data_IF_039885571186
#
_entry.id   IF_039885571186
#
_cell.length_a   1.000
_cell.length_b   1.000
_cell.length_c   1.000
_cell.angle_alpha   90.00
_cell.angle_beta   90.00
_cell.angle_gamma   90.00
#
_symmetry.space_group_name_H-M   'P 1'
#
loop_
_entity.id
_entity.type
_entity.pdbx_description
1 polymer ?
#
# COMPACT_ATOMS: atom_id res chain seq x y z
N UNK A 1 1.28 9.48 12.32
CA UNK A 1 0.73 8.33 11.65
C UNK A 1 2.06 7.37 11.58
N UNK A 2 1.87 6.39 12.02
CA UNK A 2 2.31 5.22 12.13
C UNK A 2 2.85 3.93 11.02
N UNK A 3 4.08 5.02 10.24
CA UNK A 3 4.73 4.38 9.21
C UNK A 3 3.56 4.22 7.80
N UNK A 4 3.45 4.80 7.16
CA UNK A 4 2.52 4.39 6.11
C UNK A 4 2.92 3.66 5.07
N UNK A 5 2.13 2.80 4.38
CA UNK A 5 2.56 1.77 3.92
C UNK A 5 1.85 2.33 2.48
N UNK A 6 3.17 2.47 0.91
CA UNK A 6 2.03 2.35 -0.19
C UNK A 6 2.20 1.31 -0.87
N UNK A 7 1.08 0.95 -1.58
CA UNK A 7 0.68 -0.32 -1.99
C UNK A 7 0.68 -0.35 -3.78
N UNK A 8 1.03 -1.09 -4.49
CA UNK A 8 1.21 -0.58 -5.96
C UNK A 8 0.82 -2.46 -6.46
N UNK A 9 -0.35 -2.29 -7.25
CA UNK A 9 -0.68 -3.51 -7.95
C UNK A 9 -0.57 -3.22 -9.23
N UNK A 10 0.53 -4.76 -9.70
CA UNK A 10 0.88 -4.43 -11.34
C UNK A 10 -0.70 -5.33 -11.89
N UNK A 11 -0.64 -5.43 -13.34
CA UNK A 11 -0.85 -6.82 -14.36
C UNK A 11 -0.24 -7.85 -13.60
N UNK A 12 -0.89 -9.41 -13.80
CA UNK A 12 0.19 -10.38 -12.93
C UNK A 12 0.49 -10.47 -11.82
N UNK A 13 0.60 -9.78 -10.93
CA UNK A 13 1.09 -9.53 -9.34
C UNK A 13 -0.09 -10.86 -8.90
N UNK A 14 0.22 -11.16 -7.75
CA UNK A 14 -0.82 -12.12 -6.87
C UNK A 14 -1.69 -11.50 -6.16
N UNK A 15 -2.77 -11.45 -6.97
CA UNK A 15 -4.09 -10.00 -6.52
C UNK A 15 -4.65 -11.22 -5.38
N UNK A 16 -4.44 -12.05 -4.80
CA UNK A 16 -5.28 -12.84 -3.59
C UNK A 16 -3.89 -12.73 -2.34
N UNK A 17 -3.05 -12.73 -1.92
CA UNK A 17 -1.76 -12.14 -1.10
C UNK A 17 -2.10 -11.11 -0.91
N UNK A 18 -1.71 -10.21 -2.24
CA UNK A 18 -2.22 -8.47 -2.43
C UNK A 18 -3.20 -7.68 -1.45
N UNK A 19 -4.75 -8.19 -1.97
CA UNK A 19 -6.04 -8.32 -1.24
C UNK A 19 -6.00 -8.43 0.18
N UNK A 20 -5.42 -9.30 1.05
CA UNK A 20 -4.94 -10.00 2.07
C UNK A 20 -4.57 -8.57 3.11
N UNK A 21 -3.33 -7.97 2.61
CA UNK A 21 -2.48 -7.13 2.81
C UNK A 21 -3.63 -5.51 3.09
N UNK A 22 -4.72 -5.08 2.13
CA UNK A 22 -4.91 -4.24 1.87
C UNK A 22 -6.52 -4.07 2.23
N UNK A 23 -6.96 -5.24 3.04
CA UNK A 23 -8.41 -5.57 3.27
C UNK A 23 -8.00 -5.35 4.84
N UNK A 24 -7.06 -5.84 5.70
CA UNK A 24 -6.52 -5.40 6.70
C UNK A 24 -5.85 -3.68 7.31
N UNK A 25 -5.70 -3.39 6.19
CA UNK A 25 -5.38 -1.92 6.29
C UNK A 25 -6.93 -1.32 6.08
N UNK A 26 -7.67 -1.09 5.59
CA UNK A 26 -8.96 -1.28 5.33
C UNK A 26 -9.85 -1.54 6.50
N UNK A 27 -9.82 -2.13 7.24
CA UNK A 27 -10.37 -2.30 8.01
C UNK A 27 -9.61 -1.55 9.31
N UNK A 28 -8.48 -1.85 9.78
CA UNK A 28 -7.82 -0.87 10.70
C UNK A 28 -6.94 0.25 10.27
N UNK A 29 -7.21 0.88 9.36
CA UNK A 29 -6.30 2.38 8.68
C UNK A 29 -5.37 3.27 9.14
N UNK A 30 -5.56 2.94 10.87
CA UNK A 30 -4.72 3.94 11.89
C UNK A 30 -3.49 3.10 12.60
N UNK A 31 -3.61 1.55 12.57
CA UNK A 31 -2.74 0.29 12.26
C UNK A 31 -1.26 0.75 12.04
N UNK A 32 -0.46 -0.17 12.72
CA UNK A 32 1.08 0.38 11.80
C UNK A 32 1.08 -0.19 10.78
N UNK A 33 1.78 0.19 9.92
CA UNK A 33 2.47 -0.11 8.30
C UNK A 33 1.12 -0.25 7.45
N UNK A 34 0.02 0.38 7.77
CA UNK A 34 -1.13 0.43 7.31
C UNK A 34 -1.02 0.64 5.96
N UNK A 35 -1.77 0.40 4.73
CA UNK A 35 -1.76 0.73 3.45
C UNK A 35 -2.36 2.29 3.57
N UNK A 36 -1.63 3.35 3.14
CA UNK A 36 -2.27 4.63 2.94
C UNK A 36 -2.76 4.86 1.30
N UNK A 37 -1.97 4.70 1.19
CA UNK A 37 -2.18 5.00 -0.78
C UNK A 37 -1.87 3.42 -1.20
N UNK A 38 -2.87 3.43 -2.64
CA UNK A 38 -2.72 2.27 -3.40
C UNK A 38 -3.09 2.78 -4.79
N UNK A 39 -2.19 2.24 -5.78
CA UNK A 39 -1.61 3.01 -6.90
C UNK A 39 -2.28 1.12 -7.24
N UNK A 40 -3.32 1.24 -8.68
CA UNK A 40 -3.97 -0.26 -8.85
C UNK A 40 -3.77 0.34 -10.58
N UNK A 41 -2.91 -0.85 -11.34
CA UNK A 41 -2.87 -1.14 -12.72
C UNK A 41 -4.33 -1.01 -13.20
N UNK A 42 -4.20 0.08 -14.74
CA UNK A 42 -5.66 0.38 -14.92
C UNK A 42 -6.64 -1.26 -15.91
N UNK A 43 -5.67 -1.76 -16.01
CA UNK A 43 -5.88 -3.02 -16.75
C UNK A 43 -6.54 -3.95 -15.09
N UNK A 44 -6.23 -3.93 -14.63
CA UNK A 44 -7.27 -4.94 -13.26
C UNK A 44 -8.15 -4.23 -12.56
N UNK A 45 -7.99 -2.77 -12.43
CA UNK A 45 -8.42 -2.35 -11.19
C UNK A 45 -10.30 -2.10 -11.20
N UNK A 46 -10.92 -2.75 -12.07
CA UNK A 46 -12.06 -3.24 -11.71
C UNK A 46 -12.25 -4.73 -10.95
N UNK A 47 -11.43 -5.02 -11.86
CA UNK A 47 -11.90 -7.00 -11.43
C UNK A 47 -11.37 -7.05 -9.83
N UNK A 48 -10.07 -6.00 -9.18
CA UNK A 48 -9.30 -5.71 -8.27
C UNK A 48 -10.31 -5.17 -7.00
N UNK A 49 -11.01 -4.41 -7.31
CA UNK A 49 -12.29 -3.39 -6.42
C UNK A 49 -12.92 -4.70 -6.27
N UNK A 50 -13.78 -5.12 -7.68
CA UNK A 50 -14.86 -6.22 -7.10
C UNK A 50 -14.59 -7.12 -5.56
N UNK A 51 -13.72 -7.04 -5.65
CA UNK A 51 -13.09 -8.26 -4.74
C UNK A 51 -12.80 -7.93 -3.85
N UNK A 52 -12.21 -6.38 -3.64
CA UNK A 52 -12.00 -6.01 -2.41
C UNK A 52 -13.52 -5.65 -1.57
N UNK A 53 -14.28 -5.12 -2.30
CA UNK A 53 -15.19 -4.46 -1.98
C UNK A 53 -16.57 -6.24 -1.29
N UNK A 54 -16.13 -7.19 -1.86
CA UNK A 54 -16.21 -8.60 -1.70
C UNK A 54 -16.07 -8.59 -0.28
N UNK A 55 -15.09 -8.23 0.37
CA UNK A 55 -14.17 -8.54 1.57
C UNK A 55 -14.19 -7.35 2.62
N UNK A 56 -15.10 -6.25 2.32
CA UNK A 56 -15.05 -5.05 3.47
C UNK A 56 -16.04 -5.86 4.56
N UNK A 57 -15.83 -5.71 5.56
CA UNK A 57 -16.89 -5.95 6.68
C UNK A 57 -16.73 -4.28 7.63
N UNK A 58 -17.96 -4.19 8.26
CA UNK A 58 -17.96 -3.17 9.14
C UNK A 58 -16.77 -3.00 10.34
N UNK A 59 -16.58 -1.65 9.87
CA UNK A 59 -15.18 -0.80 10.97
C UNK A 59 -15.74 -1.59 12.78
N UNK A 60 -14.76 -1.53 13.38
CA UNK A 60 -14.71 -1.84 14.36
C UNK A 60 -15.18 -0.34 15.17
N UNK A 61 -15.92 -0.59 16.03
CA UNK A 61 -16.46 1.14 16.38
C UNK A 61 -15.77 2.20 17.00
N UNK A 62 -14.20 1.79 17.35
CA UNK A 62 -13.19 2.18 17.58
C UNK A 62 -12.62 3.25 16.42
N UNK A 63 -12.74 2.76 15.21
CA UNK A 63 -12.11 2.73 14.24
C UNK A 63 -12.98 3.76 13.57
N UNK A 64 -14.67 3.39 13.11
CA UNK A 64 -15.72 4.24 12.56
C UNK A 64 -15.94 5.41 13.23
N UNK A 65 -15.50 5.63 14.86
CA UNK A 65 -15.81 6.90 15.50
C UNK A 65 -14.68 7.49 15.67
N UNK A 66 -13.22 6.84 15.37
CA UNK A 66 -12.29 7.90 15.22
C UNK A 66 -12.72 9.11 14.62
N UNK A 67 -12.33 10.09 15.20
CA UNK A 67 -12.01 11.84 14.31
C UNK A 67 -11.77 12.17 13.49
N UNK A 68 -10.52 11.79 13.17
CA UNK A 68 -9.90 11.80 11.32
C UNK A 68 -11.17 11.12 10.72
N UNK A 69 -11.51 9.66 11.01
CA UNK A 69 -12.15 9.22 9.96
C UNK A 69 -13.55 10.05 9.71
N UNK A 70 -14.24 10.44 10.80
CA UNK A 70 -15.55 10.62 10.83
C UNK A 70 -15.45 12.38 10.06
N UNK A 71 -14.33 13.08 10.70
CA UNK A 71 -14.20 14.26 9.92
C UNK A 71 -13.62 14.52 8.18
N UNK A 72 -12.96 13.09 7.68
CA UNK A 72 -12.51 12.32 6.28
C UNK A 72 -14.14 12.23 5.88
N UNK A 73 -14.98 11.59 6.10
CA UNK A 73 -16.06 11.14 5.80
C UNK A 73 -17.01 12.70 5.23
N UNK A 74 -17.25 13.36 6.28
CA UNK A 74 -17.35 14.59 5.93
C UNK A 74 -17.16 15.63 5.07
N UNK A 75 -15.46 15.64 4.52
CA UNK A 75 -15.65 16.12 4.15
C UNK A 75 -15.49 15.80 2.50
N UNK A 76 -15.67 14.11 2.29
CA UNK A 76 -15.76 13.63 0.89
C UNK A 76 -17.03 13.84 0.38
N UNK A 77 -18.19 13.67 1.52
CA UNK A 77 -19.24 13.78 0.83
C UNK A 77 -19.89 15.22 0.94
N UNK A 78 -18.93 16.52 1.35
CA UNK A 78 -19.20 17.40 0.82
C UNK A 78 -18.33 17.79 -0.93
N UNK A 79 -17.18 17.57 -0.97
CA UNK A 79 -16.83 17.75 -2.18
C UNK A 79 -17.41 16.44 -3.33
N UNK A 80 -18.16 15.61 -2.91
CA UNK A 80 -18.77 14.34 -3.86
C UNK A 80 -17.43 13.37 -4.53
N UNK A 81 -16.53 13.22 -4.11
CA UNK A 81 -15.21 12.56 -3.79
C UNK A 81 -15.93 11.23 -4.58
N UNK A 82 -15.48 10.41 -5.41
CA UNK A 82 -15.73 8.95 -6.00
C UNK A 82 -15.14 8.10 -4.78
N UNK A 83 -15.77 7.16 -4.06
CA UNK A 83 -15.87 6.57 -2.92
C UNK A 83 -16.16 5.01 -3.44
N UNK A 84 -15.05 4.04 -2.85
CA UNK A 84 -15.50 3.08 -2.94
C UNK A 84 -15.60 1.98 -1.83
N UNK A 85 -16.63 1.52 -1.52
CA UNK A 85 -17.08 0.95 -0.23
C UNK A 85 -17.61 0.10 -0.07
N UNK A 86 -17.96 -0.76 1.00
CA UNK A 86 -18.31 -1.92 1.34
C UNK A 86 -19.47 -1.99 0.64
N UNK A 87 -20.31 -3.37 0.63
CA UNK A 87 -21.60 -3.92 0.57
C UNK A 87 -22.57 -3.18 1.12
N UNK A 88 -23.37 -1.98 0.62
CA UNK A 88 -24.62 -1.34 1.32
C UNK A 88 -25.52 -2.43 2.01
N UNK A 89 -25.33 -3.36 1.77
CA UNK A 89 -26.35 -4.62 2.05
C UNK A 89 -26.13 -5.20 3.86
N UNK A 90 -24.63 -4.94 3.64
CA UNK A 90 -24.14 -6.02 4.88
C UNK A 90 -23.17 -5.13 5.55
N UNK A 91 -22.77 -3.65 5.02
CA UNK A 91 -22.06 -3.01 5.84
C UNK A 91 -22.51 -1.60 5.93
N UNK A 92 -22.78 -0.85 7.25
CA UNK A 92 -23.32 0.08 7.26
C UNK A 92 -22.92 1.87 6.63
N UNK A 93 -23.09 2.85 6.33
CA UNK A 93 -22.82 3.92 5.52
C UNK A 93 -21.46 4.58 6.76
N UNK A 94 -21.92 4.36 7.74
CA UNK A 94 -21.34 5.37 9.07
C UNK A 94 -20.12 4.26 9.42
N UNK A 95 -20.00 3.23 9.01
CA UNK A 95 -18.92 2.48 9.72
C UNK A 95 -18.42 1.52 8.55
N UNK A 96 -18.10 1.91 7.22
CA UNK A 96 -17.45 1.50 5.98
C UNK A 96 -16.10 1.83 5.52
N UNK A 97 -15.46 0.66 5.55
CA UNK A 97 -14.19 0.95 4.86
C UNK A 97 -14.34 1.78 3.55
N UNK A 98 -12.81 1.86 3.26
CA UNK A 98 -13.12 3.29 2.29
C UNK A 98 -11.89 3.35 1.58
N UNK A 99 -12.14 3.21 0.34
CA UNK A 99 -11.49 3.92 -0.54
C UNK A 99 -11.71 5.03 -1.34
N UNK A 100 -10.67 5.86 -1.68
CA UNK A 100 -11.00 7.53 -2.23
C UNK A 100 -10.52 7.45 -3.56
N UNK A 101 -11.07 7.64 -4.88
CA UNK A 101 -10.31 7.58 -5.94
C UNK A 101 -9.33 9.42 -6.11
N UNK A 102 -8.80 9.09 -7.04
CA UNK A 102 -8.02 10.42 -7.73
C UNK A 102 -7.87 11.86 -6.14
N UNK A 103 -8.41 11.55 -5.31
CA UNK A 103 -7.19 12.10 -4.35
C UNK A 103 -6.45 12.02 -3.47
N UNK A 104 -5.71 13.54 -3.39
CA UNK A 104 -3.99 12.99 -2.15
C UNK A 104 -4.50 13.50 -1.09
N UNK A 105 -3.80 12.22 -0.17
CA UNK A 105 -3.83 12.27 1.39
C UNK A 105 -3.77 14.01 2.24
N UNK A 106 -3.37 14.83 1.57
CA UNK A 106 -3.10 16.35 1.68
C UNK A 106 -4.39 16.73 1.54
N UNK A 107 -4.77 16.56 0.71
CA UNK A 107 -6.67 17.17 0.43
C UNK A 107 -7.69 16.57 1.27
N UNK A 108 -7.64 15.63 1.93
CA UNK A 108 -8.17 14.89 2.74
C UNK A 108 -8.06 15.83 4.47
N UNK A 109 -6.66 15.43 4.78
CA UNK A 109 -6.29 16.17 6.06
C UNK A 109 -4.62 16.05 6.28
N UNK A 110 -4.35 16.40 7.45
CA UNK A 110 -2.99 16.58 8.20
C UNK A 110 -2.77 14.95 8.87
N UNK A 111 -1.76 14.08 8.66
CA UNK A 111 -1.78 13.00 9.13
C UNK A 111 -2.59 11.47 8.55
N UNK A 112 -2.98 11.11 9.20
CA UNK A 112 -3.78 9.53 9.38
C UNK A 112 -5.32 10.03 8.91
N UNK A 113 -6.30 10.02 8.12
CA UNK A 113 -7.16 10.24 7.83
C UNK A 113 -8.43 9.12 7.80
N UNK A 114 -8.34 7.65 7.93
CA UNK A 114 -9.26 6.56 8.25
C UNK A 114 -9.38 6.27 7.39
N UNK A 115 -8.81 6.75 5.71
CA UNK A 115 -9.48 6.11 4.73
C UNK A 115 -8.35 5.91 3.90
N UNK A 116 -8.25 5.38 2.64
CA UNK A 116 -7.41 4.77 1.75
C UNK A 116 -7.22 5.88 0.78
N UNK A 117 -6.09 6.16 0.05
CA UNK A 117 -6.59 7.08 -1.26
C UNK A 117 -5.76 5.96 -2.92
N UNK A 118 -6.27 6.08 -3.43
CA UNK A 118 -6.60 5.51 -4.77
C UNK A 118 -6.25 5.89 -6.15
N UNK A 119 -5.12 5.74 -6.83
CA UNK A 119 -5.00 6.09 -7.83
C UNK A 119 -4.85 4.85 -8.75
N UNK A 120 -5.25 5.49 -10.16
CA UNK A 120 -5.33 4.11 -11.40
C UNK A 120 -3.58 4.88 -11.96
N UNK A 121 -2.98 4.17 -12.39
CA UNK A 121 -1.76 4.20 -13.37
C UNK A 121 -1.70 3.14 -14.87
N UNK A 122 -1.32 3.38 -16.10
CA UNK A 122 -0.80 2.77 -17.18
C UNK A 122 0.97 1.66 -17.30
N UNK A 123 1.09 3.31 -16.97
CA UNK A 123 2.95 2.65 -16.71
C UNK A 123 3.66 2.70 -15.54
N UNK A 124 4.73 2.36 -15.13
CA UNK A 124 5.73 2.46 -14.31
C UNK A 124 5.96 3.70 -13.67
N UNK A 125 6.16 4.56 -14.68
CA UNK A 125 6.22 6.05 -14.74
C UNK A 125 4.92 7.31 -14.57
N UNK A 126 3.80 6.65 -14.91
CA UNK A 126 2.61 7.06 -13.92
C UNK A 126 2.36 7.02 -12.91
N UNK A 127 2.81 5.69 -12.40
CA UNK A 127 2.31 4.89 -10.53
C UNK A 127 3.43 5.98 -9.95
N UNK A 128 4.57 6.34 -10.25
CA UNK A 128 5.99 7.30 -9.74
C UNK A 128 5.40 8.98 -9.58
N UNK A 129 4.53 8.80 -10.60
CA UNK A 129 3.80 10.93 -10.94
C UNK A 129 2.68 11.01 -9.62
N UNK A 130 1.97 10.29 -9.25
CA UNK A 130 1.59 10.04 -8.10
C UNK A 130 1.98 11.02 -6.32
N UNK A 131 2.87 10.21 -6.49
CA UNK A 131 3.84 10.41 -5.14
C UNK A 131 4.70 11.90 -5.38
N UNK A 132 4.49 12.41 -6.73
CA UNK A 132 5.06 13.94 -6.77
C UNK A 132 4.40 14.58 -5.98
N UNK A 133 2.85 14.79 -6.56
CA UNK A 133 1.83 15.34 -5.91
C UNK A 133 1.27 14.93 -4.33
N UNK A 134 1.69 13.68 -3.67
CA UNK A 134 1.79 14.06 -2.41
C UNK A 134 2.47 14.34 -1.59
N UNK A 135 2.61 14.88 -0.57
CA UNK A 135 3.70 15.23 0.80
C UNK A 135 3.78 14.20 1.98
N UNK A 136 3.12 13.32 1.36
CA UNK A 136 3.11 11.85 2.64
C UNK A 136 4.25 10.98 2.13
N UNK A 137 4.86 11.18 3.57
CA UNK A 137 6.45 10.13 3.13
C UNK A 137 5.90 8.72 3.76
N UNK A 138 6.18 7.75 2.32
CA UNK A 138 6.02 6.06 3.03
C UNK A 138 7.13 5.78 3.96
N UNK A 139 6.76 4.63 5.02
CA UNK A 139 7.75 4.24 5.47
C UNK A 139 7.85 3.11 4.29
N UNK A 140 6.82 2.46 4.34
CA UNK A 140 7.69 1.49 2.93
C UNK A 140 6.81 1.41 1.62
N UNK A 141 7.16 0.67 0.46
CA UNK A 141 6.52 0.53 -0.48
C UNK A 141 6.47 -1.51 -0.57
N UNK A 142 5.46 -1.53 -1.10
CA UNK A 142 4.52 -2.97 -1.11
C UNK A 142 4.34 -3.17 -3.08
N UNK A 143 5.07 -3.72 -3.64
CA UNK A 143 4.70 -4.26 -4.92
C UNK A 143 4.11 -5.63 -5.45
N UNK A 144 3.21 -5.28 -5.84
CA UNK A 144 2.65 -6.79 -6.08
C UNK A 144 2.80 -7.37 -7.77
N UNK A 145 3.92 -7.89 -8.51
CA UNK A 145 3.90 -7.68 -9.85
C UNK A 145 4.86 -9.19 -10.18
N UNK A 146 4.45 -10.44 -10.74
CA UNK A 146 5.26 -11.19 -11.13
C UNK A 146 6.57 -10.98 -11.91
N UNK A 147 6.51 -9.88 -12.67
CA UNK A 147 7.56 -9.40 -13.48
C UNK A 147 8.55 -8.43 -12.91
N UNK A 148 9.22 -9.44 -12.04
CA UNK A 148 10.71 -8.65 -11.56
C UNK A 148 11.39 -7.54 -12.17
N UNK A 149 12.17 -7.69 -13.36
CA UNK A 149 12.00 -6.42 -13.42
C UNK A 149 11.35 -5.19 -13.97
N UNK A 150 10.09 -5.48 -13.87
CA UNK A 150 9.13 -4.19 -13.81
C UNK A 150 9.36 -3.09 -12.70
N UNK A 151 8.83 -4.11 -11.33
CA UNK A 151 8.76 -3.69 -10.18
C UNK A 151 10.55 -3.02 -9.92
N UNK A 152 11.58 -3.36 -10.30
CA UNK A 152 12.76 -2.69 -9.94
C UNK A 152 13.07 -1.58 -10.89
N UNK A 153 12.00 -1.34 -12.00
CA UNK A 153 12.01 -0.24 -12.83
C UNK A 153 11.13 1.06 -11.41
N UNK A 154 10.00 0.34 -11.37
CA UNK A 154 9.66 1.54 -9.71
C UNK A 154 9.83 1.79 -8.94
N UNK A 155 11.20 0.56 -8.54
CA UNK A 155 11.76 0.87 -7.30
C UNK A 155 12.98 1.85 -7.46
N UNK A 156 13.39 1.84 -8.96
CA UNK A 156 13.98 2.61 -9.14
C UNK A 156 14.18 3.92 -9.32
N UNK A 157 12.85 4.51 -9.87
CA UNK A 157 12.07 5.44 -9.95
C UNK A 157 11.62 6.36 -8.49
N UNK A 158 11.11 5.59 -7.59
CA UNK A 158 10.58 5.46 -6.08
C UNK A 158 11.56 5.98 -5.14
N UNK A 159 11.76 7.53 -4.61
CA UNK A 159 12.41 7.85 -3.60
C UNK A 159 12.86 7.28 -2.26
N UNK A 160 11.39 6.31 -2.06
CA UNK A 160 11.54 5.40 -1.03
C UNK A 160 12.63 4.61 -0.91
N UNK A 161 13.24 4.13 0.68
CA UNK A 161 13.84 3.35 0.50
C UNK A 161 13.86 1.67 1.07
N UNK A 162 12.94 1.90 1.36
CA UNK A 162 12.39 0.26 1.66
C UNK A 162 11.11 -0.72 0.90
N UNK A 163 11.93 -1.55 0.33
CA UNK A 163 10.54 -2.17 -0.75
C UNK A 163 10.58 -3.93 -0.44
N UNK A 164 8.98 -3.96 -1.02
CA UNK A 164 8.62 -5.36 -0.18
C UNK A 164 8.03 -5.74 -1.55
N UNK A 165 8.58 -6.96 -2.32
CA UNK A 165 7.81 -7.22 -3.84
C UNK A 165 7.73 -8.80 -3.75
N UNK A 166 5.58 -8.61 -3.92
CA UNK A 166 4.87 -9.93 -3.30
C UNK A 166 4.90 -10.11 -2.25
N UNK A 167 5.35 -8.82 -1.32
CA UNK A 167 5.19 -9.35 0.25
C UNK A 167 4.96 -8.20 0.71
N UNK A 168 4.49 -7.88 2.64
CA UNK A 168 4.26 -6.90 3.30
C UNK A 168 4.91 -7.17 4.53
N UNK A 169 5.26 -6.40 5.16
CA UNK A 169 5.36 -6.00 6.74
C UNK A 169 6.30 -6.99 7.30
N UNK A 170 7.54 -7.18 6.31
CA UNK A 170 8.29 -8.20 6.52
C UNK A 170 9.58 -7.38 7.51
N UNK A 171 9.83 -8.50 8.37
CA UNK A 171 10.89 -8.21 9.48
C UNK A 171 12.27 -7.74 8.67
N UNK A 172 12.52 -6.48 8.82
CA UNK A 172 14.20 -5.95 7.89
C UNK A 172 15.32 -6.21 9.31
N UNK A 173 14.96 -6.55 10.31
CA UNK A 173 16.79 -6.93 10.98
C UNK A 173 17.52 -7.67 10.87
N UNK A 174 17.55 -8.74 9.59
CA UNK A 174 18.60 -9.32 9.23
C UNK A 174 18.81 -8.16 8.37
N UNK A 175 18.67 -7.28 7.05
CA UNK A 175 19.52 -6.74 6.80
C UNK A 175 19.84 -5.32 6.95
N UNK A 176 19.14 -4.93 8.21
CA UNK A 176 19.69 -3.19 8.53
C UNK A 176 21.01 -2.73 8.93
N UNK A 177 21.54 -3.87 9.49
CA UNK A 177 23.14 -3.59 9.46
C UNK A 177 23.92 -3.44 8.11
N UNK A 178 23.77 -4.20 7.31
CA UNK A 178 24.02 -3.74 6.36
C UNK A 178 23.83 -2.56 5.49
N UNK A 179 22.85 -2.03 5.24
CA UNK A 179 22.16 -0.67 5.13
C UNK A 179 22.52 0.22 5.81
N UNK A 180 22.63 0.25 7.06
CA UNK A 180 23.23 1.34 7.86
C UNK A 180 24.81 1.12 7.52
N UNK A 181 25.72 0.46 7.60
CA UNK A 181 26.91 0.66 7.00
C UNK A 181 26.96 1.29 5.43
N UNK A 182 26.25 1.19 4.82
CA UNK A 182 26.14 1.60 3.00
C UNK A 182 27.06 0.58 2.39
N UNK A 183 26.84 -0.82 2.83
CA UNK A 183 27.52 -2.08 2.02
C UNK A 183 26.32 -2.80 1.42
N UNK A 184 26.84 -3.01 -0.03
CA UNK A 184 25.57 -3.85 -0.63
C UNK A 184 25.87 -5.50 -0.43
N UNK A 185 24.50 -6.18 0.00
CA UNK A 185 25.08 -7.13 0.83
C UNK A 185 22.94 -8.17 0.49
N UNK A 186 23.72 -9.50 0.30
CA UNK A 186 22.31 -10.33 0.10
C UNK A 186 22.18 -11.17 1.18
N UNK A 187 20.53 -11.33 1.67
CA UNK A 187 20.71 -12.55 2.64
C UNK A 187 19.00 -13.37 2.25
N UNK A 188 19.39 -14.48 2.67
CA UNK A 188 17.65 -15.20 2.43
C UNK A 188 17.79 -16.05 4.08
N UNK A 189 16.87 -15.21 4.56
CA UNK A 189 16.33 -15.65 5.79
C UNK A 189 14.77 -15.93 6.30
N UNK A 190 14.34 -16.83 6.34
CA UNK A 190 13.36 -17.32 6.78
C UNK A 190 12.22 -17.37 5.41
N UNK A 191 12.84 -17.83 4.86
CA UNK A 191 11.85 -17.68 3.01
C UNK A 191 12.19 -16.72 1.95
N UNK A 192 12.13 -15.18 2.69
CA UNK A 192 12.76 -13.62 2.14
C UNK A 192 13.96 -13.83 2.03
N UNK A 193 14.27 -13.41 0.45
CA UNK A 193 15.51 -12.45 0.30
C UNK A 193 15.72 -11.11 0.44
N UNK A 194 16.62 -11.20 1.29
CA UNK A 194 16.76 -9.57 1.40
C UNK A 194 17.94 -9.07 0.74
N UNK A 195 17.96 -7.68 0.29
CA UNK A 195 19.14 -7.06 -0.49
C UNK A 195 19.55 -5.90 -0.33
N UNK A 196 20.03 -5.27 -0.40
CA UNK A 196 20.69 -3.86 0.16
C UNK A 196 21.30 -3.37 -1.36
N UNK A 197 21.17 -2.54 -1.96
CA UNK A 197 22.12 -2.17 -3.03
C UNK A 197 21.68 -0.13 -3.09
N UNK A 198 22.48 0.27 -4.27
CA UNK A 198 22.41 1.78 -4.66
C UNK A 198 21.62 1.64 -5.89
N UNK A 199 20.83 2.57 -6.05
CA UNK A 199 20.03 2.84 -7.54
C UNK A 199 19.91 4.18 -7.48
N UNK A 200 20.34 5.33 -8.60
CA UNK A 200 20.24 6.53 -8.63
C UNK A 200 20.52 7.24 -7.68
N UNK A 201 21.81 6.65 -7.01
CA UNK A 201 22.45 7.43 -5.90
C UNK A 201 22.04 7.45 -4.30
N UNK A 202 20.58 6.66 -4.34
CA UNK A 202 19.75 6.08 -2.96
C UNK A 202 19.71 5.05 -2.39
N UNK A 203 20.24 4.48 -1.32
CA UNK A 203 20.27 3.28 -0.63
C UNK A 203 18.53 2.81 -0.62
N UNK A 204 19.14 1.53 -0.95
CA UNK A 204 17.60 0.99 -0.78
C UNK A 204 17.67 -0.69 -0.12
N UNK A 205 16.67 -1.04 0.29
CA UNK A 205 16.25 -2.61 0.86
C UNK A 205 15.59 -2.88 -0.18
N UNK A 206 15.95 -3.81 -0.89
CA UNK A 206 14.72 -4.97 -1.23
C UNK A 206 14.36 -6.13 -1.01
N UNK A 207 13.26 -6.28 -0.43
CA UNK A 207 12.53 -7.56 0.25
C UNK A 207 11.87 -8.55 -0.88
N UNK A 208 11.88 -9.84 -1.11
CA UNK A 208 10.96 -10.69 -1.59
C UNK A 208 10.98 -12.47 -1.30
N UNK A 209 9.79 -12.74 -1.58
CA UNK A 209 9.80 -14.24 -1.34
C UNK A 209 10.29 -15.21 -1.81
N UNK A 210 10.76 -15.66 -1.12
CA UNK A 210 11.61 -17.12 -1.90
C UNK A 210 10.92 -18.23 -1.86
N UNK A 211 10.75 -18.78 -3.18
CA UNK A 211 9.81 -20.08 -2.80
C UNK A 211 8.39 -20.08 -2.54
N UNK A 212 7.77 -21.41 -2.64
CA UNK A 212 6.79 -21.36 -2.32
C UNK A 212 7.02 -21.19 -0.62
N UNK A 213 6.30 -20.41 -0.32
CA UNK A 213 6.10 -20.39 1.84
C UNK A 213 4.94 -21.43 1.66
N UNK A 214 5.41 -22.96 1.52
CA UNK A 214 4.38 -23.55 2.41
C UNK A 214 4.54 -23.40 3.88
N UNK A 215 3.24 -22.82 4.43
CA UNK A 215 2.81 -22.30 5.66
C UNK A 215 3.32 -23.48 6.65
N UNK A 216 4.03 -23.53 7.47
CA UNK A 216 3.63 -24.80 8.22
C UNK A 216 2.70 -23.95 9.90
#
# INVERSE_FOLDING_TARGET
WNSPGLMIICEGGDINSAMHHLVTSLHDPFAENAVATLLVQESVRDTFIERVVEQMQQLDPQVANHPSYVRTLAKLQKIKAETIVGNPKMVPPNATPMLVSDLTHNFLGDGPTGVITMHTFRTPKEATQVNLKETLQYSSVSIWNEKLASAYEVCALLKEQRFMLNCYNVDLTPILPAHAAKKNDVKIVKGYHYETLTINQQRKIIVFAVGTIFAN
#
